data_IF_881941777009
#
_entry.id   IF_881941777009
#
_cell.length_a   1.000
_cell.length_b   1.000
_cell.length_c   1.000
_cell.angle_alpha   90.00
_cell.angle_beta   90.00
_cell.angle_gamma   90.00
#
_symmetry.space_group_name_H-M   'P 1'
#
loop_
_entity.id
_entity.type
_entity.pdbx_description
1 polymer ?
#
# COMPACT_ATOMS: atom_id res chain seq x y z
N UNK A 1 -6.14 37.75 25.23
CA UNK A 1 -7.26 37.30 24.04
C UNK A 1 -7.01 38.14 22.29
N UNK A 2 -6.90 37.19 21.93
CA UNK A 2 -7.79 36.23 21.29
C UNK A 2 -6.58 35.60 19.89
N UNK A 3 -6.96 34.30 19.86
CA UNK A 3 -6.83 33.49 18.40
C UNK A 3 -6.26 32.30 18.88
N UNK A 4 -6.62 31.06 19.52
CA UNK A 4 -6.34 29.70 19.24
C UNK A 4 -6.63 29.69 17.75
N UNK A 5 -5.94 29.29 16.92
CA UNK A 5 -6.45 28.55 15.68
C UNK A 5 -5.85 26.64 16.18
N UNK A 6 -6.61 26.22 16.26
CA UNK A 6 -6.04 24.49 16.13
C UNK A 6 -5.78 24.07 14.51
N UNK A 7 -4.53 24.45 14.33
CA UNK A 7 -4.42 23.84 12.88
C UNK A 7 -4.73 22.69 13.24
N UNK A 8 -5.24 22.48 11.61
CA UNK A 8 -6.35 21.46 11.34
C UNK A 8 -5.51 19.62 11.55
N UNK A 9 -6.13 19.09 12.36
CA UNK A 9 -4.93 17.66 12.56
C UNK A 9 -5.93 16.96 11.05
N UNK A 10 -4.45 17.12 10.56
CA UNK A 10 -3.86 16.20 9.23
C UNK A 10 -4.44 14.47 9.38
N UNK A 11 -5.82 14.69 9.31
CA UNK A 11 -6.16 13.19 8.49
C UNK A 11 -5.55 13.01 7.55
N UNK A 12 -4.12 11.98 8.26
CA UNK A 12 -3.04 11.64 7.79
C UNK A 12 -3.36 10.45 6.98
N UNK A 13 -3.74 10.53 5.91
CA UNK A 13 -4.56 9.87 4.69
C UNK A 13 -3.09 8.73 4.40
N UNK A 14 -3.39 7.62 4.68
CA UNK A 14 -2.68 6.86 4.17
C UNK A 14 -2.18 6.87 2.32
N UNK A 15 -2.93 7.74 1.90
CA UNK A 15 -2.72 7.67 0.38
C UNK A 15 -1.79 8.57 0.12
N UNK A 16 -1.22 9.30 1.37
CA UNK A 16 -0.20 10.21 1.18
C UNK A 16 0.93 9.86 1.99
N UNK A 17 0.91 8.72 2.18
CA UNK A 17 2.26 8.38 3.18
C UNK A 17 3.13 7.71 1.62
N UNK A 18 4.22 7.90 2.22
CA UNK A 18 5.43 7.62 1.33
C UNK A 18 5.68 6.37 1.57
N UNK A 19 5.71 5.36 0.20
CA UNK A 19 5.90 4.49 -0.44
C UNK A 19 6.74 3.75 0.68
N UNK A 20 7.60 4.37 1.25
CA UNK A 20 8.59 3.74 2.70
C UNK A 20 7.96 3.56 3.80
N UNK A 21 7.11 4.28 4.27
CA UNK A 21 6.27 4.14 5.04
C UNK A 21 5.10 3.21 5.61
N UNK A 22 4.70 2.80 3.94
CA UNK A 22 4.02 1.50 4.01
C UNK A 22 4.81 0.06 3.83
N UNK A 23 6.01 0.74 3.10
CA UNK A 23 6.71 -0.70 3.75
C UNK A 23 7.26 -0.82 4.97
N UNK A 24 7.42 -0.06 5.86
CA UNK A 24 8.24 -0.16 7.11
C UNK A 24 6.89 -0.75 8.06
N UNK A 25 5.49 -0.38 7.41
CA UNK A 25 4.43 -0.87 7.83
C UNK A 25 3.78 -2.17 7.60
N UNK A 26 3.87 -2.76 6.57
CA UNK A 26 4.02 -3.96 5.85
C UNK A 26 4.91 -4.99 6.63
N UNK A 27 6.86 -4.09 6.46
CA UNK A 27 8.03 -5.19 7.06
C UNK A 27 7.55 -5.08 8.97
N UNK A 28 6.27 -4.37 9.32
CA UNK A 28 6.43 -4.69 10.84
C UNK A 28 4.98 -5.78 11.15
N UNK A 29 4.63 -6.52 9.95
CA UNK A 29 3.62 -7.43 10.05
C UNK A 29 1.59 -6.49 9.75
N UNK A 30 1.89 -4.91 9.93
CA UNK A 30 0.61 -4.66 9.23
C UNK A 30 -0.03 -4.88 8.02
N UNK A 31 -1.22 -5.43 8.15
CA UNK A 31 -1.90 -5.50 7.00
C UNK A 31 -2.33 -3.87 6.10
N UNK A 32 -2.31 -3.41 5.40
CA UNK A 32 -2.67 -2.57 4.75
C UNK A 32 -3.67 -2.87 3.27
N UNK A 33 -4.53 -1.48 3.08
CA UNK A 33 -5.15 -1.76 1.84
C UNK A 33 -4.73 -0.81 0.79
N UNK A 34 -4.04 -0.55 -0.04
CA UNK A 34 -3.84 0.36 -1.10
C UNK A 34 -4.29 0.33 -2.40
N UNK A 35 -5.00 1.33 -3.02
CA UNK A 35 -4.94 1.05 -4.33
C UNK A 35 -3.99 1.36 -5.24
N UNK A 36 -4.19 0.74 -6.75
CA UNK A 36 -3.67 0.69 -7.42
C UNK A 36 -3.69 1.86 -8.34
N UNK A 37 -4.55 2.34 -8.67
CA UNK A 37 -4.76 3.55 -9.14
C UNK A 37 -4.01 5.02 -8.87
N UNK A 38 -2.99 5.24 -10.39
CA UNK A 38 -2.19 6.11 -9.45
C UNK A 38 -0.62 5.32 -9.01
N UNK A 39 -0.74 4.19 -8.69
CA UNK A 39 0.70 3.55 -8.52
C UNK A 39 1.49 3.15 -9.78
N UNK A 40 2.64 3.24 -9.67
CA UNK A 40 3.53 2.07 -10.66
C UNK A 40 3.30 0.87 -9.67
N UNK A 41 3.17 -0.01 -11.11
CA UNK A 41 3.41 -1.96 -11.06
C UNK A 41 4.59 -2.34 -10.10
N UNK A 42 5.31 -1.93 -10.36
CA UNK A 42 7.03 -2.00 -9.46
C UNK A 42 6.69 -1.71 -8.33
N UNK A 43 6.34 -0.28 -7.92
CA UNK A 43 5.99 0.17 -6.55
C UNK A 43 4.83 -0.86 -5.76
N UNK A 44 3.97 -1.33 -6.17
CA UNK A 44 3.07 -2.55 -5.46
C UNK A 44 3.84 -3.77 -5.42
N UNK A 45 4.56 -4.26 -6.63
CA UNK A 45 5.73 -5.26 -6.40
C UNK A 45 6.43 -5.15 -4.92
N UNK A 46 7.25 -4.02 -4.69
CA UNK A 46 7.76 -3.52 -4.00
C UNK A 46 7.16 -4.16 -2.51
N UNK A 47 5.90 -3.10 -2.57
CA UNK A 47 5.39 -3.00 -0.91
C UNK A 47 4.69 -4.69 -0.74
N UNK A 48 4.28 -5.72 -1.90
CA UNK A 48 3.69 -7.36 -2.15
C UNK A 48 5.50 -7.90 -1.40
N UNK A 49 6.31 -7.36 -1.78
CA UNK A 49 8.22 -8.20 -1.24
C UNK A 49 8.27 -7.63 0.47
N UNK A 50 7.67 -6.41 0.75
CA UNK A 50 7.67 -6.33 2.05
C UNK A 50 6.60 -6.94 2.76
N UNK A 51 5.27 -6.60 2.35
CA UNK A 51 4.48 -7.93 3.02
C UNK A 51 4.30 -9.15 3.43
N UNK A 52 5.36 -9.75 2.24
CA UNK A 52 6.21 -10.94 2.39
C UNK A 52 6.88 -11.54 3.91
N UNK A 53 7.80 -9.88 3.68
CA UNK A 53 8.62 -9.93 4.17
C UNK A 53 8.77 -9.99 5.66
N UNK A 54 7.58 -8.99 6.35
CA UNK A 54 6.87 -9.01 7.37
C UNK A 54 6.02 -9.86 7.96
N UNK A 55 5.40 -10.67 7.01
CA UNK A 55 4.73 -11.62 7.22
C UNK A 55 3.33 -11.44 7.43
N UNK A 56 2.72 -9.75 6.62
CA UNK A 56 1.68 -9.19 6.63
C UNK A 56 1.16 -9.18 5.32
N UNK A 57 -0.23 -9.00 5.48
CA UNK A 57 -1.04 -8.78 4.35
C UNK A 57 -1.10 -7.30 3.26
N UNK A 58 -0.94 -7.53 1.92
CA UNK A 58 -1.29 -6.55 1.54
C UNK A 58 -2.57 -6.70 0.53
N UNK A 59 -4.01 -5.58 0.66
CA UNK A 59 -4.80 -5.75 -0.21
C UNK A 59 -4.69 -4.90 -1.49
N UNK A 60 -4.65 -5.45 -2.52
CA UNK A 60 -4.56 -4.36 -3.74
C UNK A 60 -6.32 -3.97 -4.33
N UNK A 61 -6.30 -2.41 -4.20
CA UNK A 61 -7.94 -2.25 -5.11
C UNK A 61 -7.70 -1.80 -6.12
N UNK A 62 -8.94 -1.62 -6.87
CA UNK A 62 -9.21 -1.09 -8.35
C UNK A 62 -7.58 -1.53 -9.15
N UNK A 63 -7.42 -2.94 -9.25
CA UNK A 63 -6.58 -3.34 -10.53
C UNK A 63 -6.96 -3.19 -11.84
N UNK A 64 -7.74 -2.60 -12.04
CA UNK A 64 -8.34 -2.70 -13.20
C UNK A 64 -7.74 -1.78 -14.80
N UNK A 65 -6.75 -1.38 -13.96
CA UNK A 65 -5.48 -0.46 -14.80
C UNK A 65 -4.46 -1.33 -14.64
N UNK A 66 -4.24 -2.37 -14.25
CA UNK A 66 -3.10 -3.28 -14.49
C UNK A 66 -3.08 -4.52 -15.17
N UNK A 67 -2.34 -4.48 -15.82
CA UNK A 67 -1.93 -5.43 -17.23
C UNK A 67 -1.58 -6.98 -16.02
N UNK A 68 -2.40 -7.65 -16.61
CA UNK A 68 -1.99 -9.21 -15.80
C UNK A 68 -0.92 -9.98 -15.70
N UNK A 69 0.23 -9.48 -17.25
CA UNK A 69 1.81 -9.69 -15.89
C UNK A 69 2.14 -9.33 -15.05
N UNK A 70 1.71 -7.89 -14.96
CA UNK A 70 1.81 -6.78 -13.61
C UNK A 70 1.22 -7.80 -12.62
N UNK A 71 -0.37 -7.75 -12.33
CA UNK A 71 -0.99 -8.54 -11.69
C UNK A 71 -0.14 -10.06 -10.93
N UNK A 72 0.63 -10.72 -12.19
CA UNK A 72 1.10 -11.91 -12.00
C UNK A 72 2.65 -11.37 -11.30
N UNK A 73 3.58 -10.72 -11.62
CA UNK A 73 4.39 -10.18 -10.94
C UNK A 73 4.50 -9.47 -9.22
N UNK A 74 3.32 -9.17 -9.25
CA UNK A 74 2.88 -8.83 -7.61
C UNK A 74 2.31 -9.52 -6.56
N UNK A 75 1.60 -10.78 -7.62
CA UNK A 75 1.07 -11.77 -6.89
C UNK A 75 2.59 -12.91 -6.43
N UNK A 76 3.55 -13.01 -7.76
CA UNK A 76 4.98 -13.91 -7.24
C UNK A 76 5.70 -13.02 -6.18
N UNK A 77 5.85 -11.71 -5.98
CA UNK A 77 6.23 -11.04 -5.10
C UNK A 77 6.02 -11.15 -3.67
N UNK A 78 4.75 -11.37 -3.56
CA UNK A 78 3.93 -11.37 -2.48
C UNK A 78 3.53 -13.11 -1.88
N UNK A 79 3.58 -13.53 -2.82
CA UNK A 79 3.91 -15.42 -2.52
C UNK A 79 2.59 -15.61 -1.53
N UNK A 80 1.21 -15.23 -2.17
CA UNK A 80 0.69 -15.25 -1.17
C UNK A 80 -0.19 -14.59 0.02
N UNK A 81 0.69 -13.63 0.23
CA UNK A 81 0.60 -12.14 1.23
C UNK A 81 -0.41 -10.96 0.11
N UNK A 82 -0.85 -11.31 -0.89
CA UNK A 82 -1.34 -10.60 -2.12
C UNK A 82 -2.60 -10.53 -1.53
N UNK A 83 -4.21 -9.82 -1.65
CA UNK A 83 -5.42 -10.21 -2.14
C UNK A 83 -5.59 -8.90 -3.53
N UNK A 84 -5.90 -9.36 -4.32
CA UNK A 84 -6.74 -8.27 -5.28
C UNK A 84 -7.86 -8.21 -5.11
N UNK A 85 -8.38 -6.95 -5.39
CA UNK A 85 -10.00 -6.17 -5.14
C UNK A 85 -9.86 -5.87 -6.34
N UNK A 86 -11.49 -5.99 -6.86
CA UNK A 86 -11.36 -5.22 -7.76
C UNK A 86 -12.60 -4.18 -6.90
#
# INVERSE_FOLDING_TARGET
>A
MTGMKPDQGETMTIGTKMQNQLEDLLSSGAALEVSAQGKMANQLVDLAVCAKRGGSHLTIKDIGLLMQNQLIDIARAGSGHVTFKD
#
